data_IF_493336160691
#
_entry.id   IF_493336160691
#
_cell.length_a   1.000
_cell.length_b   1.000
_cell.length_c   1.000
_cell.angle_alpha   90.00
_cell.angle_beta   90.00
_cell.angle_gamma   90.00
#
_symmetry.space_group_name_H-M   'P 1'
#
loop_
_entity.id
_entity.type
_entity.pdbx_description
1 polymer ?
#
# COMPACT_ATOMS: atom_id res chain seq x y z
N UNK A 1 -18.01 4.74 -0.30
CA UNK A 1 -16.52 4.35 -0.44
C UNK A 1 -16.70 2.76 0.02
N UNK A 2 -16.08 2.13 -1.03
CA UNK A 2 -16.41 0.68 -0.79
C UNK A 2 -15.82 0.20 0.53
N UNK A 3 -16.36 -1.27 1.49
CA UNK A 3 -15.85 -1.55 2.50
C UNK A 3 -14.29 -2.41 2.88
N UNK A 4 -14.22 -0.94 3.96
CA UNK A 4 -12.23 -1.56 3.78
C UNK A 4 -11.70 -2.64 5.16
N UNK A 5 -11.60 -3.38 4.76
CA UNK A 5 -11.03 -4.50 5.60
C UNK A 5 -10.15 -4.04 7.25
N UNK A 6 -10.10 -4.54 8.07
CA UNK A 6 -9.47 -4.39 8.75
C UNK A 6 -7.77 -4.87 8.74
N UNK A 7 -6.74 -4.36 8.79
CA UNK A 7 -5.47 -5.06 8.55
C UNK A 7 -5.42 -6.55 8.84
N UNK A 8 -4.51 -7.06 8.48
CA UNK A 8 -3.99 -8.72 8.68
C UNK A 8 -2.37 -8.32 9.75
N UNK A 9 -2.30 -9.63 10.01
CA UNK A 9 -0.74 -9.82 10.49
C UNK A 9 0.28 -9.61 9.41
N UNK A 10 0.31 -10.16 8.49
CA UNK A 10 0.83 -10.53 7.07
C UNK A 10 0.42 -9.51 6.21
N UNK A 11 1.12 -9.27 5.28
CA UNK A 11 0.97 -8.69 4.16
C UNK A 11 1.82 -8.80 2.25
N UNK A 12 1.07 -8.91 1.82
CA UNK A 12 1.81 -8.74 0.42
C UNK A 12 1.89 -7.54 -0.28
N UNK A 13 2.34 -6.63 -0.61
CA UNK A 13 2.36 -5.65 -1.74
C UNK A 13 2.71 -5.96 -3.10
N UNK A 14 2.20 -5.82 -3.95
CA UNK A 14 2.34 -5.68 -5.56
C UNK A 14 2.66 -4.19 -5.93
N UNK A 15 3.66 -4.78 -6.57
CA UNK A 15 4.62 -3.18 -6.62
C UNK A 15 3.66 -2.66 -8.42
N UNK A 16 2.69 -1.94 -7.87
CA UNK A 16 1.86 -0.88 -9.75
C UNK A 16 2.50 -0.41 -9.46
N UNK A 17 3.67 0.92 -8.87
CA UNK A 17 3.96 1.89 -9.54
C UNK A 17 5.33 2.11 -9.09
N UNK A 18 6.28 2.56 -10.12
CA UNK A 18 8.03 3.18 -9.45
C UNK A 18 8.12 4.46 -9.52
N UNK A 19 8.22 5.25 -9.19
CA UNK A 19 8.62 6.73 -9.33
C UNK A 19 10.38 7.15 -9.06
N UNK A 20 10.87 7.36 -9.83
CA UNK A 20 12.12 7.25 -9.64
C UNK A 20 12.54 9.27 -9.54
N UNK A 21 11.61 9.72 -10.10
CA UNK A 21 11.97 11.74 -10.05
C UNK A 21 12.15 11.92 -8.35
N UNK A 22 13.07 13.14 -7.95
CA UNK A 22 13.47 13.60 -7.11
C UNK A 22 12.33 14.08 -6.27
N UNK A 23 11.22 14.18 -6.58
CA UNK A 23 10.13 14.96 -5.99
C UNK A 23 8.83 14.23 -6.56
N UNK A 24 7.80 14.11 -6.03
CA UNK A 24 6.38 13.91 -7.04
C UNK A 24 5.52 15.03 -6.19
N UNK A 25 4.62 15.35 -6.86
CA UNK A 25 3.79 15.95 -6.31
C UNK A 25 2.35 15.48 -6.41
N UNK A 26 1.52 16.79 -5.60
CA UNK A 26 0.16 15.40 -5.41
C UNK A 26 -0.84 15.81 -6.67
N UNK A 27 -0.38 16.83 -7.45
CA UNK A 27 -1.25 16.65 -8.65
C UNK A 27 -0.43 16.10 -10.02
N UNK A 28 0.57 15.11 -9.56
CA UNK A 28 0.96 14.27 -10.39
C UNK A 28 0.35 13.38 -9.73
N UNK A 29 0.37 12.75 -8.41
CA UNK A 29 -1.02 11.61 -8.01
C UNK A 29 -2.42 11.54 -8.73
N UNK A 30 -2.71 12.67 -8.58
CA UNK A 30 -4.02 12.83 -9.04
C UNK A 30 -4.25 13.86 -9.65
N UNK A 31 -4.50 13.85 -10.95
CA UNK A 31 -4.50 15.69 -11.49
C UNK A 31 -5.42 16.49 -11.01
N UNK A 32 -5.25 17.84 -11.26
CA UNK A 32 -6.58 18.42 -11.00
C UNK A 32 -6.97 18.93 -12.45
N UNK A 33 -8.68 19.55 -12.70
CA UNK A 33 -9.20 20.00 -13.86
C UNK A 33 -10.44 18.86 -14.28
N UNK A 34 -9.84 17.64 -15.42
CA UNK A 34 -10.80 16.59 -15.44
C UNK A 34 -11.48 16.12 -14.00
N UNK A 35 -10.57 15.65 -13.23
CA UNK A 35 -11.47 15.08 -12.10
C UNK A 35 -12.64 16.21 -11.11
N UNK A 36 -13.18 17.40 -11.76
CA UNK A 36 -13.48 17.93 -10.70
C UNK A 36 -14.86 17.64 -10.78
N UNK A 37 -15.23 17.21 -11.86
CA UNK A 37 -16.56 16.16 -12.19
C UNK A 37 -16.73 14.90 -11.43
N UNK A 38 -16.27 14.10 -10.76
CA UNK A 38 -16.03 13.14 -10.12
C UNK A 38 -15.99 13.23 -8.97
N UNK A 39 -16.04 14.55 -8.32
CA UNK A 39 -15.72 14.47 -6.63
C UNK A 39 -16.97 13.70 -6.15
N UNK A 40 -18.11 13.10 -6.22
CA UNK A 40 -19.30 12.20 -5.88
C UNK A 40 -19.02 10.53 -6.17
N UNK A 41 -18.25 10.84 -7.38
CA UNK A 41 -18.20 9.49 -7.50
C UNK A 41 -16.28 8.84 -7.22
N UNK A 42 -16.12 8.43 -6.21
CA UNK A 42 -15.10 8.13 -5.56
C UNK A 42 -13.97 6.80 -6.65
N UNK A 43 -14.85 5.95 -7.52
CA UNK A 43 -14.05 5.12 -8.12
C UNK A 43 -13.99 6.17 -9.47
N UNK A 44 -14.77 6.63 -9.75
CA UNK A 44 -14.87 7.42 -11.19
C UNK A 44 -13.12 8.23 -11.20
N UNK A 45 -13.30 9.36 -10.05
CA UNK A 45 -12.41 9.73 -9.92
C UNK A 45 -11.05 9.11 -10.06
N UNK A 46 -10.92 7.62 -9.47
CA UNK A 46 -9.81 6.59 -8.64
C UNK A 46 -8.86 6.28 -10.33
N UNK A 47 -9.82 6.43 -11.36
CA UNK A 47 -9.73 6.32 -12.83
C UNK A 47 -8.33 7.06 -13.37
N UNK A 48 -8.36 8.36 -12.80
CA UNK A 48 -7.00 9.26 -12.96
C UNK A 48 -5.93 9.14 -12.35
N UNK A 49 -5.77 8.36 -11.26
CA UNK A 49 -5.11 8.17 -10.58
C UNK A 49 -3.35 7.72 -10.90
N UNK A 50 -2.38 8.40 -10.91
CA UNK A 50 -1.25 8.66 -11.64
C UNK A 50 -1.13 8.12 -13.36
N UNK A 51 -2.37 8.76 -14.00
CA UNK A 51 -2.92 8.81 -15.13
C UNK A 51 -1.65 9.77 -15.87
N UNK A 52 -1.07 10.47 -15.28
CA UNK A 52 -0.09 11.36 -16.27
C UNK A 52 1.42 10.55 -16.16
N UNK A 53 1.54 9.69 -14.89
CA UNK A 53 3.01 9.37 -14.66
C UNK A 53 3.29 7.88 -14.93
N UNK A 54 2.23 7.21 -14.93
CA UNK A 54 1.74 5.56 -14.84
C UNK A 54 0.19 5.53 -15.67
N UNK A 55 0.05 5.47 -16.73
CA UNK A 55 -0.80 5.29 -17.19
C UNK A 55 -1.40 3.75 -16.61
N UNK A 56 -0.69 3.01 -16.65
CA UNK A 56 -0.81 1.30 -16.31
C UNK A 56 -0.98 0.68 -14.82
N UNK A 57 -0.82 2.07 -13.87
CA UNK A 57 -1.00 1.97 -12.64
C UNK A 57 -2.48 1.88 -11.64
N UNK A 58 -3.50 2.67 -12.69
CA UNK A 58 -4.85 1.75 -12.25
C UNK A 58 -5.51 -0.05 -12.57
N UNK A 59 -5.12 -0.23 -13.58
CA UNK A 59 -5.06 -1.73 -14.40
C UNK A 59 -4.63 -2.25 -13.54
N UNK A 60 -2.88 -2.34 -13.29
CA UNK A 60 -2.60 -3.38 -12.05
C UNK A 60 -3.02 -2.99 -10.60
N UNK A 61 -3.21 -1.98 -10.06
CA UNK A 61 -4.05 -1.92 -8.91
C UNK A 61 -5.35 -2.64 -8.89
N UNK A 62 -6.11 -2.29 -9.75
CA UNK A 62 -7.44 -3.10 -9.60
C UNK A 62 -7.02 -4.27 -9.73
N UNK A 63 -6.34 -5.29 -10.68
CA UNK A 63 -5.73 -6.23 -10.60
C UNK A 63 -5.34 -7.10 -9.43
N UNK A 64 -4.93 -5.86 -8.44
CA UNK A 64 -4.79 -6.84 -7.02
C UNK A 64 -5.61 -7.00 -6.03
N UNK A 65 -6.40 -5.27 -5.87
CA UNK A 65 -7.94 -5.40 -5.45
C UNK A 65 -8.66 -6.83 -6.03
N UNK A 66 -8.61 -7.22 -7.12
CA UNK A 66 -9.40 -8.80 -7.38
C UNK A 66 -8.58 -9.95 -6.92
N UNK A 67 -7.55 -9.90 -6.35
CA UNK A 67 -6.80 -11.07 -5.95
C UNK A 67 -7.03 -10.70 -4.78
N UNK A 68 -7.50 -9.75 -3.85
CA UNK A 68 -7.35 -9.84 -2.66
C UNK A 68 -8.72 -10.05 -2.21
N UNK A 69 -9.97 -9.92 -3.18
CA UNK A 69 -11.50 -10.09 -3.42
C UNK A 69 -11.51 -11.87 -3.51
N UNK A 70 -10.65 -12.59 -4.41
CA UNK A 70 -10.97 -13.79 -4.30
C UNK A 70 -10.28 -14.79 -2.96
N UNK A 71 -9.36 -13.82 -2.67
CA UNK A 71 -8.22 -14.52 -1.37
C UNK A 71 -9.94 -14.36 -0.35
N UNK A 72 -11.05 -13.40 0.04
CA UNK A 72 -11.67 -13.20 0.60
C UNK A 72 -12.53 -13.93 0.57
N UNK A 73 -12.58 -14.54 -0.72
CA UNK A 73 -14.36 -15.69 -0.92
C UNK A 73 -13.07 -16.82 -1.06
N UNK A 74 -11.97 -17.19 -0.31
CA UNK A 74 -11.40 -18.19 0.08
C UNK A 74 -11.08 -18.94 -1.24
N UNK A 75 -10.26 -18.22 -2.18
CA UNK A 75 -9.81 -18.52 -3.28
C UNK A 75 -8.11 -18.23 -3.61
N UNK A 76 -7.60 -19.14 -3.43
CA UNK A 76 -6.07 -18.48 -3.65
C UNK A 76 -5.32 -19.36 -4.55
N UNK A 77 -5.84 -19.93 -5.26
CA UNK A 77 -5.28 -20.43 -6.46
C UNK A 77 -4.14 -19.90 -7.23
N UNK A 78 -4.74 -18.34 -7.54
CA UNK A 78 -3.74 -17.42 -8.17
C UNK A 78 -2.48 -17.35 -7.33
N UNK A 79 -2.51 -16.97 -6.17
CA UNK A 79 -1.28 -16.89 -5.03
C UNK A 79 -0.47 -18.00 -4.83
N UNK A 80 -1.10 -19.38 -5.42
CA UNK A 80 0.07 -20.45 -5.20
C UNK A 80 1.15 -20.40 -5.32
N UNK A 81 2.00 -19.58 -6.51
CA UNK A 81 3.59 -19.50 -6.56
C UNK A 81 4.15 -18.64 -5.83
N UNK A 82 3.52 -17.97 -5.93
CA UNK A 82 3.83 -16.52 -4.80
C UNK A 82 4.14 -16.92 -3.04
N UNK A 83 2.96 -17.90 -2.80
CA UNK A 83 3.32 -18.34 -1.37
C UNK A 83 4.50 -19.18 -1.71
N UNK A 84 4.46 -20.51 -2.63
CA UNK A 84 5.52 -21.32 -2.79
C UNK A 84 6.84 -20.90 -2.24
N UNK A 85 7.34 -19.34 -2.88
CA UNK A 85 8.39 -19.38 -2.65
C UNK A 85 8.36 -18.36 -1.32
N UNK A 86 7.10 -17.83 -0.73
CA UNK A 86 7.26 -17.32 0.47
C UNK A 86 8.03 -18.19 1.48
N UNK A 87 6.90 -19.70 1.24
CA UNK A 87 7.45 -20.44 2.16
C UNK A 87 8.92 -20.84 2.27
N UNK A 88 9.77 -20.45 1.50
CA UNK A 88 10.89 -21.10 1.12
C UNK A 88 12.28 -20.06 2.18
N UNK A 89 11.41 -18.73 2.84
CA UNK A 89 12.47 -17.80 3.23
C UNK A 89 11.87 -18.43 5.18
N UNK A 90 12.91 -18.81 5.36
CA UNK A 90 13.39 -18.79 6.49
C UNK A 90 12.43 -18.38 7.87
N UNK A 91 11.82 -19.21 8.84
CA UNK A 91 10.37 -18.76 9.13
C UNK A 91 9.57 -18.54 9.08
N UNK A 92 8.85 -18.62 7.58
CA UNK A 92 7.72 -18.31 6.84
C UNK A 92 7.20 -19.48 6.19
N UNK A 93 7.75 -20.65 6.84
CA UNK A 93 7.27 -21.94 6.15
C UNK A 93 5.79 -22.20 6.60
N UNK A 94 5.29 -21.78 7.17
CA UNK A 94 3.74 -21.97 7.92
C UNK A 94 2.62 -20.45 7.48
N UNK A 95 3.50 -19.90 5.98
CA UNK A 95 2.21 -18.51 6.36
C UNK A 95 1.08 -19.04 5.95
N UNK A 96 -0.34 -18.27 5.50
CA UNK A 96 -1.22 -19.10 5.44
C UNK A 96 -1.89 -17.81 4.66
N UNK A 97 -1.70 -18.02 3.47
CA UNK A 97 -2.70 -17.06 2.04
C UNK A 97 -4.15 -16.64 2.72
N UNK A 98 -4.96 -17.29 3.01
CA UNK A 98 -6.08 -16.68 3.62
C UNK A 98 -6.17 -15.57 4.69
N UNK A 99 -4.45 -15.43 5.54
CA UNK A 99 -4.28 -14.74 6.59
C UNK A 99 -3.55 -13.75 6.12
N UNK A 100 -3.17 -13.29 4.93
CA UNK A 100 -2.44 -12.26 4.58
C UNK A 100 -2.74 -11.67 3.44
N UNK A 101 -3.32 -10.34 3.60
CA UNK A 101 -3.74 -9.06 2.99
C UNK A 101 -2.87 -9.09 2.16
N UNK A 102 -3.77 -8.88 0.61
CA UNK A 102 -3.07 -8.72 -0.04
C UNK A 102 -3.50 -6.70 -1.18
N UNK A 103 -2.59 -5.95 -1.52
CA UNK A 103 -2.77 -4.94 -2.08
C UNK A 103 -2.07 -4.45 -2.88
N UNK A 104 -2.08 -3.47 -3.73
CA UNK A 104 -1.02 -2.36 -4.26
C UNK A 104 -0.14 -1.49 -3.77
N UNK A 105 1.22 -1.49 -3.72
CA UNK A 105 2.17 -0.40 -3.55
C UNK A 105 2.29 0.72 -4.17
N UNK A 106 2.69 1.89 -3.92
CA UNK A 106 3.26 2.64 -5.33
C UNK A 106 5.00 2.97 -4.39
N UNK A 107 6.02 2.84 -5.16
CA UNK A 107 6.97 3.44 -4.95
C UNK A 107 7.82 4.81 -5.13
N UNK A 108 8.00 5.88 -4.75
CA UNK A 108 8.31 7.04 -4.84
C UNK A 108 9.45 7.54 -3.84
N UNK A 109 10.31 8.63 -4.77
CA UNK A 109 11.21 8.92 -3.68
C UNK A 109 11.02 9.71 -2.80
N UNK A 110 10.07 11.04 -2.91
CA UNK A 110 9.56 11.90 -2.32
C UNK A 110 8.69 12.55 -2.59
N UNK A 111 7.23 11.71 -2.59
CA UNK A 111 6.06 11.94 -2.67
C UNK A 111 5.33 13.11 -1.41
N UNK A 112 4.26 13.83 -1.99
CA UNK A 112 3.18 14.15 -1.47
C UNK A 112 3.74 15.76 -1.45
N UNK A 113 3.67 16.41 -2.33
CA UNK A 113 4.58 17.82 -2.67
C UNK A 113 3.82 18.70 -3.42
N UNK A 114 3.32 20.31 -2.99
CA UNK A 114 2.79 20.89 -2.63
C UNK A 114 0.93 20.76 -2.09
N UNK A 115 0.08 21.22 -2.91
CA UNK A 115 -1.47 21.24 -2.17
C UNK A 115 -1.45 20.00 -1.67
N UNK A 116 -2.61 20.37 -0.55
CA UNK A 116 -3.06 19.50 0.35
C UNK A 116 -4.04 18.74 -0.67
N UNK A 117 -4.02 17.34 -0.50
CA UNK A 117 -4.83 16.35 -1.58
C UNK A 117 -5.33 15.18 -0.97
N UNK A 118 -6.60 14.94 -0.20
CA UNK A 118 -6.78 14.05 0.31
C UNK A 118 -6.60 12.72 -1.16
N UNK A 119 -7.40 13.12 -2.03
CA UNK A 119 -7.72 12.55 -3.23
C UNK A 119 -6.51 11.71 -3.74
N UNK A 120 -5.45 12.38 -3.53
CA UNK A 120 -3.90 11.69 -3.85
C UNK A 120 -3.65 10.31 -2.75
N UNK A 121 -4.38 10.07 -1.66
CA UNK A 121 -4.33 8.80 -0.70
C UNK A 121 -5.48 7.90 -0.98
N UNK A 122 -6.63 8.63 -1.02
CA UNK A 122 -7.72 8.21 -0.97
C UNK A 122 -8.64 7.46 -2.33
N UNK A 123 -7.91 8.03 -3.40
CA UNK A 123 -8.24 6.99 -4.97
C UNK A 123 -7.50 6.15 -4.91
N UNK A 124 -5.87 5.85 -4.41
CA UNK A 124 -5.24 4.43 -4.57
C UNK A 124 -5.81 3.57 -3.69
N UNK A 125 -6.32 4.05 -2.69
CA UNK A 125 -7.29 3.26 -1.65
C UNK A 125 -8.60 2.73 -2.15
N UNK A 126 -9.36 3.16 -2.89
CA UNK A 126 -10.47 2.69 -3.28
C UNK A 126 -10.08 1.71 -4.46
N UNK A 127 -9.09 1.42 -5.05
CA UNK A 127 -9.09 0.63 -6.53
C UNK A 127 -7.91 -0.37 -5.70
N UNK A 128 -7.37 -0.48 -4.68
CA UNK A 128 -6.74 -1.75 -3.58
C UNK A 128 -5.48 -1.31 -3.38
N UNK A 129 -5.30 0.04 -3.45
CA UNK A 129 -3.92 0.56 -2.58
C UNK A 129 -3.62 -0.06 -1.11
N UNK A 130 -2.82 -0.51 -0.97
CA UNK A 130 -3.04 -0.88 0.94
C UNK A 130 -1.04 0.38 1.23
N UNK A 131 -0.32 0.09 0.82
CA UNK A 131 0.60 0.93 1.00
C UNK A 131 1.46 1.98 0.13
N UNK A 132 2.16 3.07 0.79
CA UNK A 132 3.27 3.85 0.07
C UNK A 132 4.95 3.26 0.21
N UNK A 133 5.69 3.20 -0.19
CA UNK A 133 6.97 2.92 0.34
C UNK A 133 7.66 4.25 -0.42
N UNK A 134 8.20 5.00 0.07
CA UNK A 134 9.03 5.84 0.34
C UNK A 134 10.61 6.36 0.47
N UNK A 135 11.53 7.27 -0.18
CA UNK A 135 12.26 7.41 1.03
C UNK A 135 12.28 8.75 2.11
N UNK A 136 11.39 9.67 1.67
CA UNK A 136 11.06 10.50 2.49
C UNK A 136 9.45 10.97 1.80
N UNK A 137 8.70 11.27 2.96
CA UNK A 137 7.20 12.02 2.67
C UNK A 137 7.80 13.43 2.72
N UNK A 138 7.47 14.29 1.19
CA UNK A 138 7.93 15.60 1.05
C UNK A 138 6.59 16.48 2.35
N UNK A 139 5.55 15.84 3.12
CA UNK A 139 5.14 17.03 3.59
C UNK A 139 4.05 15.45 4.60
N UNK A 140 4.32 15.95 5.79
CA UNK A 140 3.54 15.39 6.61
C UNK A 140 2.35 15.20 6.44
N UNK A 141 1.17 16.41 5.74
CA UNK A 141 0.24 16.43 5.68
C UNK A 141 0.01 14.97 4.59
N UNK A 142 0.44 14.55 3.37
CA UNK A 142 0.51 13.36 2.09
C UNK A 142 0.51 12.31 3.12
N UNK A 143 1.41 12.56 4.39
CA UNK A 143 1.60 10.93 5.03
C UNK A 143 0.76 10.98 6.06
N UNK A 144 -0.17 11.73 6.29
CA UNK A 144 -1.57 11.96 7.18
C UNK A 144 -2.62 11.23 6.25
N UNK A 145 -2.87 11.49 4.91
CA UNK A 145 -3.87 10.94 3.75
C UNK A 145 -3.53 9.83 3.91
N UNK A 146 -2.73 9.22 3.64
CA UNK A 146 -2.15 7.75 3.58
C UNK A 146 -2.29 6.86 4.41
N UNK A 147 -2.19 7.17 5.94
CA UNK A 147 -2.65 6.68 7.19
C UNK A 147 -4.30 6.81 7.23
N UNK A 148 -4.77 7.87 7.12
CA UNK A 148 -6.68 8.14 6.90
C UNK A 148 -7.28 7.34 6.38
N UNK A 149 -6.61 6.76 5.08
CA UNK A 149 -7.19 6.24 4.28
C UNK A 149 -6.90 4.57 4.62
N UNK A 150 -5.82 4.64 5.66
CA UNK A 150 -5.22 3.15 6.56
C UNK A 150 -4.13 2.20 5.13
N UNK A 151 -3.79 3.06 4.89
CA UNK A 151 -2.41 2.56 3.85
C UNK A 151 -1.45 2.72 4.97
N UNK A 152 -0.51 1.75 4.71
CA UNK A 152 1.01 1.82 5.55
C UNK A 152 2.04 2.74 5.02
N UNK A 153 2.24 4.15 5.65
CA UNK A 153 3.20 4.92 5.10
C UNK A 153 4.67 4.54 5.22
N UNK A 154 5.09 3.34 4.74
CA UNK A 154 6.13 2.77 4.66
C UNK A 154 7.40 3.54 3.92
N UNK A 155 8.84 3.46 4.46
CA UNK A 155 10.15 3.54 3.88
C UNK A 155 11.06 2.77 3.80
N UNK A 156 11.99 3.71 3.08
CA UNK A 156 13.28 2.57 3.13
C UNK A 156 14.62 3.36 2.70
N UNK A 157 15.35 3.08 2.90
CA UNK A 157 16.82 4.07 2.93
C UNK A 157 17.62 3.67 1.72
N UNK A 158 17.63 2.53 1.49
CA UNK A 158 18.07 1.86 0.08
C UNK A 158 17.49 2.23 -0.93
N UNK A 159 18.42 1.69 -1.97
CA UNK A 159 18.27 2.00 -3.37
C UNK A 159 16.93 0.80 -3.57
N UNK A 160 15.86 0.98 -4.35
CA UNK A 160 14.84 -0.42 -4.35
C UNK A 160 15.56 -1.36 -5.57
N UNK A 161 15.56 -2.66 -5.43
CA UNK A 161 15.96 -3.46 -5.67
C UNK A 161 14.58 -4.03 -6.39
N UNK A 162 13.80 -3.77 -6.29
CA UNK A 162 12.43 -4.40 -7.20
C UNK A 162 11.87 -3.65 -8.00
N UNK A 163 10.95 -4.31 -9.00
CA UNK A 163 10.35 -3.47 -10.06
C UNK A 163 8.77 -3.64 -10.20
N UNK A 164 8.42 -3.24 -11.10
CA UNK A 164 6.40 -2.97 -11.33
C UNK A 164 6.55 -4.63 -11.56
N UNK A 165 5.81 -5.22 -10.90
CA UNK A 165 5.24 -6.59 -11.19
C UNK A 165 5.96 -7.43 -10.20
N UNK A 166 6.70 -7.27 -9.03
CA UNK A 166 7.03 -8.22 -7.73
C UNK A 166 6.51 -7.98 -6.78
N UNK A 167 6.27 -8.61 -6.15
CA UNK A 167 5.45 -8.35 -5.08
C UNK A 167 6.48 -8.62 -3.95
N UNK A 168 6.18 -7.84 -2.87
CA UNK A 168 6.79 -7.71 -1.31
C UNK A 168 5.99 -8.36 -0.58
N UNK A 169 6.43 -8.96 0.49
CA UNK A 169 6.16 -9.56 1.26
C UNK A 169 6.69 -9.20 2.51
N UNK A 170 5.44 -8.51 3.58
CA UNK A 170 5.41 -8.29 4.72
C UNK A 170 5.54 -8.97 6.30
N UNK A 171 6.23 -9.74 6.87
CA UNK A 171 5.56 -10.74 8.22
C UNK A 171 5.37 -9.16 9.34
N UNK A 172 4.60 -10.01 10.08
CA UNK A 172 4.09 -9.59 11.39
C UNK A 172 4.04 -8.02 11.51
N UNK A 173 2.95 -6.89 10.40
CA UNK A 173 2.92 -5.79 10.13
C UNK A 173 2.42 -4.86 11.26
N UNK A 174 1.94 -5.66 11.96
CA UNK A 174 0.61 -5.23 12.89
C UNK A 174 1.76 -5.19 14.12
N UNK A 175 2.65 -5.75 14.45
CA UNK A 175 3.77 -5.77 15.56
C UNK A 175 4.72 -4.42 15.41
N UNK A 176 5.04 -4.69 13.90
CA UNK A 176 6.22 -3.76 13.28
C UNK A 176 5.06 -2.34 13.77
N UNK A 177 3.94 -1.97 13.52
CA UNK A 177 3.29 -0.66 13.92
C UNK A 177 3.13 -0.49 15.67
N UNK A 178 3.69 -1.44 16.26
CA UNK A 178 3.47 -1.47 17.90
C UNK A 178 4.83 -0.73 18.29
N UNK A 179 6.03 -0.92 17.01
CA UNK A 179 7.12 -0.26 17.67
C UNK A 179 7.73 0.70 16.68
N UNK A 180 7.16 1.12 16.83
CA UNK A 180 7.65 2.56 15.77
C UNK A 180 8.86 3.05 15.61
N UNK A 181 9.86 3.89 15.14
CA UNK A 181 10.78 4.06 14.60
C UNK A 181 12.25 2.70 14.65
N UNK A 182 11.56 2.02 14.73
CA UNK A 182 12.25 0.15 14.28
C UNK A 182 12.17 -0.04 13.05
N UNK A 183 13.45 -0.76 12.37
CA UNK A 183 13.34 -0.97 11.21
C UNK A 183 12.40 -2.19 11.53
N UNK A 184 11.88 -3.00 10.15
CA UNK A 184 11.84 -4.22 9.85
C UNK A 184 11.83 -4.84 8.46
N UNK A 185 11.72 -6.14 8.34
CA UNK A 185 12.64 -6.93 6.71
C UNK A 185 11.15 -6.65 5.84
N UNK A 186 11.26 -6.83 4.72
CA UNK A 186 10.44 -7.18 3.80
C UNK A 186 10.90 -7.83 3.07
N UNK A 187 10.10 -8.68 2.54
CA UNK A 187 10.92 -9.93 1.22
C UNK A 187 10.35 -9.49 -0.50
N UNK A 188 11.21 -9.15 -1.54
CA UNK A 188 10.93 -9.13 -2.53
C UNK A 188 10.56 -10.57 -3.23
N UNK A 189 9.67 -10.97 -3.79
CA UNK A 189 9.13 -12.02 -4.56
C UNK A 189 9.06 -11.09 -5.94
N UNK A 190 10.54 -11.57 -6.72
CA UNK A 190 10.29 -11.75 -8.08
C UNK A 190 9.57 -12.96 -8.83
N UNK A 191 9.40 -12.45 -10.44
CA UNK A 191 9.01 -13.55 -11.11
C UNK A 191 10.02 -14.66 -10.95
N UNK A 192 11.24 -14.70 -11.56
CA UNK A 192 12.46 -15.27 -12.21
C UNK A 192 13.55 -15.48 -11.10
N UNK A 193 13.33 -14.78 -10.28
CA UNK A 193 14.97 -14.36 -9.10
C UNK A 193 15.09 -14.79 -7.85
N UNK A 194 16.17 -14.96 -7.10
CA UNK A 194 15.87 -15.57 -5.86
C UNK A 194 15.38 -14.25 -5.44
N UNK A 195 14.67 -14.56 -3.85
CA UNK A 195 14.01 -13.69 -2.76
C UNK A 195 15.28 -13.05 -2.31
N UNK A 196 15.07 -11.79 -2.45
CA UNK A 196 15.72 -10.47 -2.01
C UNK A 196 15.29 -10.07 -0.92
N UNK A 197 15.95 -9.51 0.41
CA UNK A 197 15.23 -8.53 1.32
C UNK A 197 15.71 -7.31 1.00
N UNK A 198 14.53 -6.54 2.13
CA UNK A 198 14.69 -5.22 1.79
C UNK A 198 14.60 -4.90 3.49
N UNK A 199 15.21 -3.75 4.17
CA UNK A 199 15.00 -3.11 5.28
C UNK A 199 13.84 -1.82 5.40
N UNK A 200 12.89 -1.98 6.03
CA UNK A 200 11.77 -1.10 5.70
C UNK A 200 11.60 -0.25 7.30
N UNK A 201 10.87 0.54 7.02
CA UNK A 201 11.04 1.71 8.79
C UNK A 201 9.47 2.35 8.65
N UNK A 202 8.74 2.27 9.47
CA UNK A 202 7.99 3.84 9.31
C UNK A 202 8.44 4.93 10.31
N UNK A 203 8.24 6.43 10.02
CA UNK A 203 8.62 7.27 11.02
C UNK A 203 7.78 7.12 11.78
N UNK A 204 7.49 7.74 13.54
CA UNK A 204 7.19 7.91 14.35
C UNK A 204 5.38 8.23 14.15
N UNK A 205 4.22 7.16 14.82
CA UNK A 205 2.96 7.01 14.57
C UNK A 205 2.57 7.33 16.00
N UNK A 206 1.75 8.19 15.99
CA UNK A 206 0.86 8.03 17.46
C UNK A 206 0.06 7.07 17.33
N UNK A 207 -0.58 6.97 19.11
CA UNK A 207 -1.36 5.54 18.98
C UNK A 207 -2.86 5.76 17.98
N UNK A 208 -3.08 6.57 17.85
CA UNK A 208 -3.76 6.72 17.16
C UNK A 208 -4.02 6.90 15.43
N UNK A 209 -2.84 7.39 15.36
CA UNK A 209 -2.54 6.86 14.01
C UNK A 209 -2.31 4.94 13.13
N UNK A 210 -1.57 4.22 14.51
CA UNK A 210 -1.45 3.50 14.64
C UNK A 210 -2.80 2.47 14.66
N UNK A 211 -3.65 3.06 15.34
CA UNK A 211 -5.14 2.01 15.68
C UNK A 211 -5.69 2.56 14.18
N UNK A 212 -6.13 3.82 13.56
CA UNK A 212 -6.30 4.19 12.64
C UNK A 212 -5.73 2.67 11.59
N UNK A 213 -4.85 2.71 11.26
CA UNK A 213 -4.11 1.54 9.99
C UNK A 213 -4.60 0.82 10.15
N UNK A 214 -4.68 -0.23 11.27
CA UNK A 214 -5.26 -1.57 12.16
C UNK A 214 -6.69 -1.72 11.94
N UNK A 215 -7.26 -0.57 11.87
CA UNK A 215 -8.63 -0.83 11.50
C UNK A 215 -9.15 -0.45 10.36
N UNK A 216 -7.85 -0.43 9.40
CA UNK A 216 -8.23 -0.25 7.67
C UNK A 216 -8.95 0.95 7.45
N UNK A 217 -8.92 2.01 7.91
CA UNK A 217 -9.06 3.64 7.77
C UNK A 217 -9.46 4.21 9.46
N UNK A 218 -9.49 5.39 9.07
CA UNK A 218 -10.01 6.67 9.63
C UNK A 218 -11.53 6.78 9.91
N UNK A 219 -12.28 6.35 9.04
CA UNK A 219 -13.53 5.72 8.81
C UNK A 219 -13.97 4.61 9.82
N UNK A 220 -13.40 3.49 9.85
CA UNK A 220 -13.52 2.23 11.07
C UNK A 220 -13.14 2.68 11.89
N UNK A 221 -12.42 3.06 12.39
CA UNK A 221 -12.06 3.77 13.61
C UNK A 221 -12.60 4.30 14.61
N UNK A 222 -13.31 5.23 13.52
CA UNK A 222 -14.60 5.98 14.38
C UNK A 222 -15.64 5.05 14.65
N UNK A 223 -15.86 3.98 13.70
CA UNK A 223 -17.40 3.39 13.59
C UNK A 223 -17.33 2.42 15.41
N UNK A 224 -15.78 2.00 15.42
CA UNK A 224 -15.38 1.23 15.99
C UNK A 224 -15.37 1.54 17.83
N UNK A 225 -15.58 2.84 18.02
CA UNK A 225 -15.37 3.75 18.87
C UNK A 225 -17.02 4.10 19.15
N UNK A 226 -18.01 4.08 18.15
CA UNK A 226 -19.30 4.14 18.63
C UNK A 226 -20.03 3.08 18.90
N UNK A 227 -19.43 1.91 18.70
CA UNK A 227 -19.98 0.44 18.95
C UNK A 227 -19.81 -0.11 19.89
#
# INVERSE_FOLDING_TARGET
>A
WPELGALTDNIVLKVCSKILDEVTTTDELIPSGETSSYRSNPIGLAEFTLSRRDPGYVGRSKATAELENQRLAGNVSELADMFARIKQIAGQEHVDPLQTEIGSMVYAVKPGDGSAREQAASCQRVIGGLANIAEEYATKRYRSNVINWGMLPLQMAEVPNFDVGDYIYIPGIKAALDNPGTTFKGYVIHEDAPVTEITLYMESLTAEEREIIKAGSLINFNKNRQM
#
